data_IF_187595255764
#
_entry.id   IF_187595255764
#
_cell.length_a   1.000
_cell.length_b   1.000
_cell.length_c   1.000
_cell.angle_alpha   90.00
_cell.angle_beta   90.00
_cell.angle_gamma   90.00
#
_symmetry.space_group_name_H-M   'P 1'
#
loop_
_entity.id
_entity.type
_entity.pdbx_description
1 polymer ?
#
# COMPACT_ATOMS: atom_id res chain seq x y z
N UNK A 1 7.08 3.84 55.84
CA UNK A 1 6.45 3.76 54.60
C UNK A 1 7.16 4.43 53.60
N UNK A 2 7.89 5.77 53.78
CA UNK A 2 8.62 6.06 52.95
C UNK A 2 9.70 5.08 52.72
N UNK A 3 10.03 4.54 53.32
CA UNK A 3 11.85 4.07 52.98
C UNK A 3 11.17 2.57 52.19
N UNK A 4 9.93 2.18 52.40
CA UNK A 4 9.96 1.12 51.25
C UNK A 4 9.03 1.23 49.94
N UNK A 5 8.51 2.41 50.00
CA UNK A 5 7.89 3.21 48.76
C UNK A 5 9.71 3.42 47.70
N UNK A 6 10.38 4.00 48.77
CA UNK A 6 11.98 4.25 47.98
C UNK A 6 12.53 3.14 47.10
N UNK A 7 12.29 1.96 47.96
CA UNK A 7 12.80 0.87 47.77
C UNK A 7 11.89 0.33 46.60
N UNK A 8 10.63 0.43 46.41
CA UNK A 8 9.69 -0.16 45.14
C UNK A 8 10.52 0.31 44.40
N UNK A 9 10.43 1.90 44.15
CA UNK A 9 10.81 2.40 43.21
C UNK A 9 12.38 2.51 42.48
N UNK A 10 12.96 2.01 43.66
CA UNK A 10 14.85 1.67 42.58
C UNK A 10 14.49 0.39 42.23
N UNK A 11 13.84 -0.81 43.01
CA UNK A 11 13.27 -1.70 42.14
C UNK A 11 13.53 -1.70 41.15
N UNK A 12 11.89 -1.15 40.54
CA UNK A 12 11.07 -0.49 39.14
C UNK A 12 12.06 -0.26 38.17
N UNK A 13 13.36 0.85 38.57
CA UNK A 13 14.02 1.16 37.65
C UNK A 13 15.31 0.79 37.20
N UNK A 14 15.34 -0.78 38.13
CA UNK A 14 16.62 -1.54 37.86
C UNK A 14 16.06 -2.63 37.51
N UNK A 15 14.39 -2.68 36.73
CA UNK A 15 13.88 -3.78 36.00
C UNK A 15 13.56 -4.86 37.46
N UNK A 16 13.48 -4.54 38.51
CA UNK A 16 13.90 -6.07 39.15
C UNK A 16 12.26 -5.84 40.10
N UNK A 17 11.14 -6.30 39.00
CA UNK A 17 10.04 -6.55 39.35
C UNK A 17 9.31 -7.93 40.09
N UNK A 18 10.05 -9.23 39.92
CA UNK A 18 10.04 -10.04 40.44
C UNK A 18 9.94 -9.78 42.04
N UNK A 19 11.03 -8.84 42.63
CA UNK A 19 11.52 -8.64 44.07
C UNK A 19 9.95 -7.52 44.54
N UNK A 20 9.62 -6.74 43.51
CA UNK A 20 8.41 -5.69 43.94
C UNK A 20 7.71 -6.70 44.36
N UNK A 21 7.07 -7.66 43.49
CA UNK A 21 6.13 -8.39 43.80
C UNK A 21 6.28 -9.40 45.17
N UNK A 22 7.67 -10.22 44.98
CA UNK A 22 7.71 -10.93 46.35
C UNK A 22 7.43 -10.23 47.31
N UNK A 23 7.69 -9.09 47.87
CA UNK A 23 7.98 -8.37 48.80
C UNK A 23 6.69 -7.89 48.95
N UNK A 24 5.67 -7.43 48.16
CA UNK A 24 4.46 -7.10 48.10
C UNK A 24 3.31 -7.78 48.58
N UNK A 25 3.50 -8.83 47.82
CA UNK A 25 2.60 -10.35 48.12
C UNK A 25 2.90 -11.09 49.49
N UNK A 26 3.96 -10.97 50.04
CA UNK A 26 4.35 -11.20 51.31
C UNK A 26 3.68 -10.62 52.78
N UNK A 27 3.90 -9.29 51.72
CA UNK A 27 2.97 -8.02 52.79
C UNK A 27 1.42 -8.30 52.90
N UNK A 28 1.21 -8.33 51.69
CA UNK A 28 -0.17 -8.60 51.58
C UNK A 28 -1.04 -9.57 52.10
N UNK A 29 0.14 -11.14 52.51
CA UNK A 29 -0.45 -12.11 53.24
C UNK A 29 -0.69 -11.79 54.90
N UNK A 30 0.24 -10.61 55.44
CA UNK A 30 0.30 -10.45 56.96
C UNK A 30 -0.93 -8.97 57.01
N UNK A 31 -1.04 -8.19 55.98
CA UNK A 31 -1.63 -7.07 56.02
C UNK A 31 -2.83 -6.89 54.71
N UNK A 32 -3.65 -5.83 55.23
CA UNK A 32 -3.93 -5.39 53.90
C UNK A 32 -3.39 -4.42 53.16
N UNK A 33 -2.97 -4.30 52.09
CA UNK A 33 -2.38 -3.16 50.90
C UNK A 33 -3.25 -1.69 51.12
N UNK A 34 -2.36 -0.41 51.30
CA UNK A 34 -3.23 0.49 50.80
C UNK A 34 -3.12 0.54 49.36
N UNK A 35 -3.57 1.51 49.63
CA UNK A 35 -3.72 1.99 47.67
C UNK A 35 -2.63 1.89 46.53
N UNK A 36 -1.33 2.76 47.32
CA UNK A 36 -0.51 3.18 46.76
C UNK A 36 -0.05 1.72 46.98
N UNK A 37 0.97 0.70 47.53
CA UNK A 37 1.47 -0.13 47.53
C UNK A 37 0.60 -1.42 46.64
N UNK A 38 -1.21 -1.58 46.72
CA UNK A 38 -1.75 -1.69 45.82
C UNK A 38 -1.63 -1.55 44.22
N UNK A 39 -1.16 -0.43 43.75
CA UNK A 39 -0.76 0.10 42.56
C UNK A 39 0.20 -0.28 42.13
N UNK A 40 1.21 -0.25 43.34
CA UNK A 40 2.71 -0.62 42.89
C UNK A 40 2.66 -1.80 42.25
N UNK A 41 1.85 -3.04 42.98
CA UNK A 41 2.32 -4.24 42.62
C UNK A 41 1.23 -5.01 41.34
N UNK A 42 0.71 -4.15 41.11
CA UNK A 42 -0.40 -3.99 39.53
C UNK A 42 0.84 -3.41 38.84
N UNK A 43 1.36 -2.63 39.18
CA UNK A 43 2.49 -1.86 38.32
C UNK A 43 3.84 -2.89 37.77
N UNK A 44 3.69 -3.63 38.80
CA UNK A 44 5.14 -4.70 38.53
C UNK A 44 4.94 -5.92 37.95
N UNK A 45 3.49 -6.37 37.88
CA UNK A 45 2.86 -7.00 37.15
C UNK A 45 2.60 -7.17 35.60
N UNK A 46 1.92 -5.69 35.73
CA UNK A 46 2.02 -5.25 34.12
C UNK A 46 2.99 -5.22 33.28
N UNK A 47 4.45 -5.15 33.86
CA UNK A 47 5.85 -4.98 33.47
C UNK A 47 6.80 -6.11 33.21
N UNK A 48 6.16 -7.25 33.96
CA UNK A 48 6.46 -8.74 34.61
C UNK A 48 6.24 -9.84 33.39
N UNK A 49 5.39 -9.46 33.03
CA UNK A 49 4.18 -9.92 32.06
C UNK A 49 4.94 -10.41 30.40
N UNK A 50 5.08 -11.75 30.36
CA UNK A 50 5.91 -12.18 29.20
C UNK A 50 4.30 -12.59 28.49
N UNK A 51 4.34 -11.93 27.20
CA UNK A 51 3.05 -11.56 26.41
C UNK A 51 3.08 -13.22 25.51
N UNK A 52 3.96 -14.02 25.30
CA UNK A 52 4.34 -14.93 25.13
C UNK A 52 4.21 -16.10 26.01
N UNK A 53 3.74 -16.04 27.18
CA UNK A 53 4.11 -17.41 27.81
C UNK A 53 2.26 -16.74 28.48
N UNK A 54 2.19 -18.10 29.30
CA UNK A 54 0.70 -18.13 29.15
C UNK A 54 0.60 -17.37 30.75
N UNK A 55 1.91 -17.74 31.13
CA UNK A 55 1.95 -17.12 33.15
C UNK A 55 1.87 -15.12 32.82
N UNK A 56 2.36 -15.15 31.72
CA UNK A 56 2.00 -13.82 31.47
C UNK A 56 0.63 -13.47 30.90
N UNK A 57 -0.29 -14.13 30.64
CA UNK A 57 -2.01 -13.45 30.86
C UNK A 57 -1.97 -13.83 32.94
N UNK A 58 -1.68 -15.05 32.98
CA UNK A 58 -2.21 -14.66 34.83
C UNK A 58 -1.38 -13.67 35.54
N UNK A 59 -0.66 -13.48 35.36
CA UNK A 59 0.04 -11.88 35.52
C UNK A 59 -0.30 -10.42 35.31
N UNK A 60 -1.06 -10.52 34.14
CA UNK A 60 -1.86 -9.23 33.55
C UNK A 60 -3.29 -9.29 34.38
N UNK A 61 -3.79 -10.65 34.46
CA UNK A 61 -5.26 -10.91 35.43
C UNK A 61 -5.21 -10.49 36.93
N UNK A 62 -4.30 -10.97 37.51
CA UNK A 62 -3.54 -10.40 38.73
C UNK A 62 -3.89 -8.84 38.90
N UNK A 63 -2.89 -8.19 38.43
CA UNK A 63 -3.03 -6.97 38.16
C UNK A 63 -4.26 -6.10 37.82
N UNK A 64 -5.38 -7.02 37.01
CA UNK A 64 -6.90 -6.04 36.54
C UNK A 64 -7.27 -6.58 38.42
N UNK A 65 -7.26 -7.70 38.40
CA UNK A 65 -7.90 -7.46 39.85
C UNK A 65 -7.51 -6.64 41.11
N UNK A 66 -6.40 -6.52 41.26
CA UNK A 66 -5.31 -5.89 42.60
C UNK A 66 -6.10 -4.25 41.91
N UNK A 67 -5.98 -3.78 40.70
CA UNK A 67 -6.44 -1.91 40.07
C UNK A 67 -8.07 -2.13 40.47
N UNK A 68 -8.83 -3.39 39.94
CA UNK A 68 -10.30 -2.87 40.62
C UNK A 68 -10.72 -3.39 41.78
N UNK A 69 -9.97 -3.53 42.77
CA UNK A 69 -10.33 -3.82 44.23
C UNK A 69 -9.81 -2.75 44.91
N UNK A 70 -9.40 -1.36 44.08
CA UNK A 70 -9.21 -0.21 44.67
C UNK A 70 -9.50 0.76 43.60
N UNK A 71 -11.02 0.56 43.14
CA UNK A 71 -11.01 1.18 41.76
C UNK A 71 -12.06 2.68 42.46
N UNK A 72 -12.76 2.69 43.70
CA UNK A 72 -13.17 3.85 44.32
C UNK A 72 -12.23 4.62 44.50
N UNK A 73 -11.05 4.02 45.34
CA UNK A 73 -9.95 5.53 45.05
C UNK A 73 -9.11 5.64 44.28
N UNK A 74 -8.86 5.28 43.25
CA UNK A 74 -8.45 5.34 41.41
C UNK A 74 -9.09 6.26 40.16
N UNK A 75 -10.46 6.17 41.20
CA UNK A 75 -11.31 7.45 40.24
C UNK A 75 -10.66 8.38 39.51
N UNK A 76 -9.58 9.31 40.24
CA UNK A 76 -9.33 10.71 40.01
C UNK A 76 -7.86 10.20 39.46
N UNK A 77 -7.13 9.12 39.46
CA UNK A 77 -5.46 9.11 39.64
C UNK A 77 -5.32 8.63 37.82
N UNK A 78 -4.84 9.30 37.03
CA UNK A 78 -4.35 9.11 35.56
C UNK A 78 -3.72 7.62 35.48
N UNK A 79 -2.69 7.57 36.47
CA UNK A 79 -1.49 6.27 37.00
C UNK A 79 -2.75 4.63 36.92
N UNK A 80 -3.90 5.15 37.51
CA UNK A 80 -4.20 3.96 38.13
C UNK A 80 -5.19 3.69 36.32
N UNK A 81 -6.06 4.50 35.63
CA UNK A 81 -6.62 4.87 34.61
C UNK A 81 -5.58 3.35 33.51
N UNK A 82 -4.64 4.32 33.31
CA UNK A 82 -3.29 3.76 32.21
C UNK A 82 -3.34 2.56 32.64
N UNK A 83 -2.74 1.82 33.74
CA UNK A 83 -2.46 0.46 34.41
C UNK A 83 -3.62 -0.53 34.04
N UNK A 84 -4.92 0.01 34.27
CA UNK A 84 -5.37 -1.10 34.17
C UNK A 84 -6.27 -1.09 32.42
N UNK A 85 -6.18 0.15 31.92
CA UNK A 85 -6.34 0.41 30.87
C UNK A 85 -5.26 -1.00 29.89
N UNK A 86 -3.83 -0.76 30.37
CA UNK A 86 -2.46 -1.62 30.14
C UNK A 86 -2.88 -3.05 30.22
N UNK A 87 -3.14 -3.59 31.09
CA UNK A 87 -3.75 -4.85 31.96
C UNK A 87 -4.54 -5.07 30.71
N UNK A 88 -5.75 -4.60 30.50
CA UNK A 88 -7.37 -4.91 29.82
C UNK A 88 -6.47 -5.00 28.33
N UNK A 89 -5.89 -4.08 27.59
CA UNK A 89 -5.15 -4.12 26.30
C UNK A 89 -4.57 -5.32 26.29
N UNK A 90 -3.74 -5.84 26.38
CA UNK A 90 -2.88 -6.87 26.52
C UNK A 90 -3.69 -8.03 26.91
N UNK A 91 -5.06 -8.23 27.60
CA UNK A 91 -5.72 -9.17 27.81
C UNK A 91 -6.97 -9.14 26.30
N UNK A 92 -6.50 -8.44 24.82
CA UNK A 92 -7.77 -8.31 24.16
C UNK A 92 -8.75 -7.92 24.55
N UNK A 93 -9.23 -7.22 25.47
CA UNK A 93 -10.32 -6.11 25.45
C UNK A 93 -10.41 -4.38 25.68
N UNK A 94 -9.56 -4.55 24.31
CA UNK A 94 -9.47 -3.17 23.40
C UNK A 94 -10.34 -2.11 23.92
N UNK A 95 -11.93 -2.06 23.79
CA UNK A 95 -13.18 -1.51 24.40
C UNK A 95 -13.25 -0.75 25.46
N UNK A 96 -12.91 -2.25 26.52
CA UNK A 96 -12.57 -1.40 28.31
C UNK A 96 -10.96 -0.96 28.10
N UNK A 97 -10.34 -0.83 27.12
CA UNK A 97 -8.91 -0.45 27.45
C UNK A 97 -9.10 0.95 27.36
N UNK A 98 -9.78 0.98 25.85
CA UNK A 98 -9.81 2.80 25.58
C UNK A 98 -10.69 3.50 26.65
N UNK A 99 -11.59 2.93 27.47
CA UNK A 99 -12.08 3.58 28.38
C UNK A 99 -11.01 4.13 29.49
N UNK A 100 -10.45 2.86 30.24
CA UNK A 100 -9.70 3.60 30.55
C UNK A 100 -8.69 4.58 30.29
N UNK A 101 -8.06 4.45 29.15
CA UNK A 101 -6.98 5.74 28.71
C UNK A 101 -7.59 6.81 28.14
N UNK A 102 -9.02 7.11 27.62
CA UNK A 102 -9.81 8.09 27.53
C UNK A 102 -10.19 9.14 28.75
N UNK A 103 -10.05 7.94 29.89
CA UNK A 103 -10.25 8.69 31.29
C UNK A 103 -8.84 8.83 31.75
N UNK A 104 -7.75 8.41 31.52
CA UNK A 104 -6.77 8.92 31.81
C UNK A 104 -6.16 9.74 31.32
N UNK A 105 -6.55 9.90 29.21
CA UNK A 105 -6.14 11.34 29.37
C UNK A 105 -7.02 12.54 29.76
N UNK A 106 -7.89 11.98 30.29
CA UNK A 106 -9.21 13.36 30.28
C UNK A 106 -8.28 14.33 31.87
N UNK A 107 -7.63 13.00 32.63
CA UNK A 107 -7.01 13.67 33.96
C UNK A 107 -5.52 14.17 33.73
N UNK A 108 -4.89 13.63 33.16
CA UNK A 108 -3.60 14.44 32.43
C UNK A 108 -3.61 14.10 31.19
N UNK A 109 -3.65 15.25 30.08
CA UNK A 109 -3.46 15.56 28.60
C UNK A 109 -2.06 15.64 28.30
N UNK A 110 -0.86 15.66 28.99
CA UNK A 110 0.62 15.66 28.27
C UNK A 110 1.03 14.42 28.43
N UNK A 111 0.63 13.55 28.46
CA UNK A 111 0.75 11.92 28.80
C UNK A 111 0.48 11.44 27.30
N UNK A 112 2.27 11.38 26.38
CA UNK A 112 2.20 10.54 25.16
C UNK A 112 2.04 9.54 25.29
N UNK A 113 2.01 8.34 26.23
CA UNK A 113 1.90 7.20 26.40
C UNK A 113 0.39 6.41 26.22
N UNK A 114 -0.13 7.95 26.51
CA UNK A 114 -1.76 7.32 26.73
C UNK A 114 -2.40 8.03 25.03
N UNK A 115 -1.73 8.03 24.42
CA UNK A 115 -1.94 8.38 22.85
C UNK A 115 -1.81 7.24 22.42
N UNK A 116 -0.68 6.70 22.63
CA UNK A 116 -0.40 5.76 21.55
C UNK A 116 -1.28 4.43 21.94
N UNK A 117 -1.82 4.52 23.36
CA UNK A 117 -2.46 3.31 23.03
C UNK A 117 -3.75 3.41 23.06
N UNK A 118 -4.38 5.13 22.91
CA UNK A 118 -5.72 5.02 22.62
C UNK A 118 -6.02 4.72 20.97
N UNK A 119 -4.92 5.06 19.89
CA UNK A 119 -4.33 4.85 18.55
C UNK A 119 -4.87 3.35 18.61
N UNK A 120 -4.02 2.44 19.41
CA UNK A 120 -3.68 1.01 19.53
C UNK A 120 -5.04 0.69 19.64
N UNK A 121 -5.46 0.62 20.45
CA UNK A 121 -7.25 0.76 20.86
C UNK A 121 -8.27 0.63 19.88
N UNK A 122 -8.24 1.98 19.12
CA UNK A 122 -9.23 2.17 18.11
C UNK A 122 -8.76 1.47 16.92
N UNK A 123 -7.73 1.48 16.61
CA UNK A 123 -6.88 0.13 15.75
C UNK A 123 -7.29 -0.94 15.69
N UNK A 124 -7.06 -1.70 16.71
CA UNK A 124 -7.83 -3.01 17.10
C UNK A 124 -9.15 -3.45 17.14
N UNK A 125 -9.71 -2.17 17.57
CA UNK A 125 -11.12 -2.22 17.38
C UNK A 125 -11.87 -1.92 16.30
N UNK A 126 -11.69 -1.62 15.33
CA UNK A 126 -11.79 -1.07 14.09
C UNK A 126 -11.51 -2.66 13.33
N UNK A 127 -10.38 -3.09 13.54
CA UNK A 127 -10.05 -4.25 12.80
C UNK A 127 -10.98 -5.51 13.31
N UNK A 128 -11.01 -5.80 14.40
CA UNK A 128 -12.01 -6.92 14.65
C UNK A 128 -13.29 -6.51 14.24
N UNK A 129 -13.80 -5.12 13.99
CA UNK A 129 -14.93 -4.81 13.24
C UNK A 129 -15.17 -5.46 12.02
N UNK A 130 -13.70 -5.58 11.04
CA UNK A 130 -13.85 -5.77 9.64
C UNK A 130 -13.59 -7.66 9.82
N UNK A 131 -14.43 -7.97 8.45
CA UNK A 131 -14.75 -9.14 7.85
C UNK A 131 -14.03 -9.42 6.49
N UNK A 132 -12.73 -9.81 6.47
CA UNK A 132 -12.03 -9.48 5.45
C UNK A 132 -12.17 -10.78 4.66
N UNK A 133 -12.66 -10.44 3.76
CA UNK A 133 -12.54 -11.91 2.25
C UNK A 133 -11.12 -12.37 2.99
N UNK A 134 -11.52 -14.02 3.24
CA UNK A 134 -10.23 -14.94 3.02
C UNK A 134 -10.45 -16.23 2.44
N UNK A 135 -9.60 -16.46 2.01
CA UNK A 135 -9.51 -18.47 1.58
C UNK A 135 -9.93 -19.39 2.54
N UNK A 136 -10.95 -20.29 2.16
CA UNK A 136 -11.41 -21.30 3.24
C UNK A 136 -10.41 -22.21 3.21
N UNK A 137 -10.21 -22.63 4.36
CA UNK A 137 -9.18 -23.49 4.63
C UNK A 137 -8.51 -24.38 3.44
N UNK A 138 -9.46 -25.29 2.84
CA UNK A 138 -8.75 -26.24 1.83
C UNK A 138 -8.00 -25.24 0.47
N UNK A 139 -8.09 -23.92 -0.02
CA UNK A 139 -8.04 -23.34 -1.18
C UNK A 139 -6.40 -22.76 0.09
N UNK A 140 -6.33 -22.11 0.77
CA UNK A 140 -5.71 -21.84 1.66
C UNK A 140 -4.35 -22.13 1.38
N UNK A 141 -4.57 -23.58 2.05
CA UNK A 141 -3.48 -24.88 1.87
C UNK A 141 -3.14 -25.23 0.85
N UNK A 142 -4.03 -24.96 -0.46
CA UNK A 142 -3.41 -25.43 -1.75
C UNK A 142 -2.57 -24.18 -2.17
N UNK A 143 -3.27 -22.85 -2.03
CA UNK A 143 -1.79 -21.56 -2.47
C UNK A 143 -0.62 -21.72 -1.70
N UNK A 144 -0.79 -21.89 -0.45
CA UNK A 144 0.46 -21.93 0.59
C UNK A 144 1.08 -23.13 0.19
N UNK A 145 1.13 -24.27 -0.30
CA UNK A 145 1.80 -25.44 -1.34
C UNK A 145 2.00 -24.94 -2.22
N UNK A 146 1.53 -24.39 -2.80
CA UNK A 146 2.19 -23.99 -4.32
C UNK A 146 3.09 -22.27 -4.16
N UNK A 147 3.06 -21.72 -3.02
CA UNK A 147 4.16 -20.73 -2.98
C UNK A 147 5.18 -21.32 -2.38
N UNK A 148 5.38 -22.45 -1.43
CA UNK A 148 6.01 -23.14 -0.98
C UNK A 148 7.04 -23.82 -2.14
N UNK A 149 6.53 -24.73 -2.89
CA UNK A 149 6.70 -25.47 -3.96
C UNK A 149 7.46 -24.94 -4.99
N UNK A 150 6.95 -23.33 -5.22
CA UNK A 150 7.58 -22.85 -6.78
C UNK A 150 8.60 -21.51 -6.44
N UNK A 151 8.20 -20.70 -5.38
CA UNK A 151 8.91 -19.61 -4.80
C UNK A 151 9.40 -20.02 -3.66
N UNK A 152 9.34 -20.99 -2.49
CA UNK A 152 9.84 -21.50 -1.60
C UNK A 152 9.75 -21.31 -0.47
N UNK A 153 10.29 -21.80 0.51
CA UNK A 153 9.51 -21.39 1.97
C UNK A 153 9.58 -20.36 1.98
N UNK A 154 8.43 -19.99 3.37
CA UNK A 154 7.46 -18.80 3.60
C UNK A 154 8.63 -18.60 5.66
N UNK A 155 9.50 -17.57 4.91
CA UNK A 155 10.80 -17.07 6.28
C UNK A 155 9.80 -16.39 7.35
N UNK A 156 9.26 -15.59 7.07
CA UNK A 156 8.29 -14.58 7.83
C UNK A 156 7.21 -14.24 6.70
N UNK A 157 6.40 -13.80 7.51
CA UNK A 157 4.98 -12.91 7.29
C UNK A 157 4.70 -11.88 7.99
N UNK A 158 4.59 -10.73 6.60
CA UNK A 158 4.45 -9.65 7.05
C UNK A 158 2.70 -8.93 7.45
N UNK A 159 2.37 -9.11 8.62
CA UNK A 159 1.09 -9.20 8.54
C UNK A 159 0.34 -7.95 8.34
N UNK A 160 -0.91 -7.51 7.85
CA UNK A 160 -1.79 -6.42 7.64
C UNK A 160 -1.93 -5.94 9.26
N UNK A 161 -1.96 -4.85 9.59
CA UNK A 161 -2.64 -4.69 11.08
C UNK A 161 -4.25 -4.51 10.66
N UNK A 162 -4.66 -4.32 9.35
CA UNK A 162 -6.08 -3.43 9.00
C UNK A 162 -5.80 -4.02 8.06
N UNK A 163 -7.02 -4.60 7.64
CA UNK A 163 -7.89 -5.36 6.76
C UNK A 163 -9.72 -5.39 6.59
N UNK A 164 -9.86 -4.28 6.30
CA UNK A 164 -11.44 -4.33 6.37
C UNK A 164 -12.14 -4.98 5.09
N UNK A 165 -11.17 -5.43 4.10
CA UNK A 165 -11.62 -5.83 2.70
C UNK A 165 -11.49 -7.10 2.29
N UNK A 166 -10.03 -7.15 2.55
CA UNK A 166 -9.39 -8.59 2.36
C UNK A 166 -8.18 -8.35 3.18
N UNK A 167 -7.87 -9.81 3.77
CA UNK A 167 -6.61 -10.11 4.75
C UNK A 167 -5.78 -10.45 3.66
N UNK A 168 -5.00 -9.24 3.72
CA UNK A 168 -3.65 -9.58 2.54
C UNK A 168 -2.26 -9.20 3.67
N UNK A 169 -1.57 -10.32 3.54
CA UNK A 169 -0.65 -10.63 3.81
C UNK A 169 0.66 -10.58 3.09
N UNK A 170 1.88 -10.17 3.70
CA UNK A 170 2.79 -10.10 2.57
C UNK A 170 4.14 -11.45 2.74
N UNK A 171 3.80 -12.77 2.24
CA UNK A 171 5.00 -13.83 1.90
C UNK A 171 6.19 -13.38 2.18
N UNK A 172 7.01 -13.87 2.71
CA UNK A 172 8.64 -13.76 2.46
C UNK A 172 9.39 -14.48 1.98
N UNK A 173 10.15 -14.96 1.17
CA UNK A 173 10.48 -15.82 0.84
C UNK A 173 12.34 -15.34 0.60
N UNK A 174 12.91 -15.71 1.55
CA UNK A 174 14.44 -15.49 1.41
C UNK A 174 15.21 -15.72 0.73
N UNK A 175 16.75 -15.13 -0.15
CA UNK A 175 17.34 -15.74 -0.74
C UNK A 175 17.98 -16.90 -0.06
N UNK A 176 18.28 -18.03 -1.36
CA UNK A 176 18.48 -19.53 -1.27
C UNK A 176 20.04 -19.10 -1.62
N UNK A 177 20.84 -20.11 -1.52
CA UNK A 177 22.58 -20.07 -2.11
C UNK A 177 21.98 -20.51 -3.83
N UNK A 178 20.86 -21.41 -4.56
CA UNK A 178 20.30 -21.77 -5.54
C UNK A 178 19.36 -20.07 -6.39
N UNK A 179 18.93 -19.44 -5.24
CA UNK A 179 18.01 -18.32 -6.14
C UNK A 179 18.36 -17.36 -4.74
N UNK A 180 19.63 -16.17 -4.93
CA UNK A 180 20.21 -15.48 -4.10
C UNK A 180 19.40 -13.75 -4.68
N UNK A 181 17.98 -13.81 -4.05
CA UNK A 181 16.87 -12.91 -4.12
C UNK A 181 16.09 -13.04 -3.08
N UNK A 182 15.51 -12.28 -2.44
CA UNK A 182 14.14 -12.46 -2.12
C UNK A 182 12.92 -12.36 -3.28
N UNK A 183 11.99 -13.07 -2.58
CA UNK A 183 10.59 -13.18 -3.15
C UNK A 183 9.51 -12.81 -2.23
N UNK A 184 8.74 -11.49 -2.23
CA UNK A 184 7.42 -11.02 -1.48
C UNK A 184 6.35 -11.38 -2.36
N UNK A 185 5.27 -12.02 -1.89
CA UNK A 185 4.28 -12.62 -2.44
C UNK A 185 3.61 -12.25 -1.60
N UNK A 186 2.05 -11.30 -1.95
CA UNK A 186 0.44 -11.43 -1.40
C UNK A 186 0.14 -12.62 -1.20
N UNK A 187 -0.65 -12.74 0.27
CA UNK A 187 -1.36 -14.08 0.27
C UNK A 187 -2.60 -13.63 0.42
N UNK A 188 -3.74 -14.00 0.32
CA UNK A 188 -4.99 -13.34 0.09
C UNK A 188 -5.42 -12.61 -0.48
N UNK A 189 -4.86 -12.41 -1.31
CA UNK A 189 -5.54 -11.10 -2.59
C UNK A 189 -6.75 -11.95 -3.03
N UNK A 190 -6.11 -13.05 -3.74
CA UNK A 190 -6.89 -14.08 -4.70
C UNK A 190 -8.07 -14.92 -3.85
N UNK A 191 -8.41 -14.39 -2.52
CA UNK A 191 -9.12 -14.83 -1.36
C UNK A 191 -10.28 -13.77 -2.16
N UNK A 192 -10.45 -12.53 -2.71
CA UNK A 192 -11.71 -11.78 -3.58
C UNK A 192 -11.71 -12.24 -5.08
N UNK A 193 -13.01 -12.07 -4.92
CA UNK A 193 -13.35 -12.57 -7.11
C UNK A 193 -13.01 -11.02 -7.78
N UNK A 194 -11.85 -10.69 -8.27
CA UNK A 194 -11.96 -9.82 -9.01
C UNK A 194 -13.54 -9.63 -9.96
N UNK A 195 -13.17 -8.52 -10.99
CA UNK A 195 -14.83 -8.32 -12.04
C UNK A 195 -14.39 -8.60 -13.25
N UNK A 196 -13.81 -9.59 -14.02
CA UNK A 196 -13.13 -10.17 -14.80
C UNK A 196 -14.59 -10.22 -15.92
N UNK A 197 -14.38 -9.59 -17.11
CA UNK A 197 -15.09 -9.16 -18.17
C UNK A 197 -15.56 -10.87 -18.73
N UNK A 198 -17.11 -10.72 -19.00
CA UNK A 198 -17.61 -11.77 -19.51
C UNK A 198 -16.82 -12.54 -20.52
N UNK A 199 -16.28 -12.47 -21.58
CA UNK A 199 -15.76 -12.49 -22.92
C UNK A 199 -14.66 -13.27 -22.22
N UNK A 200 -13.55 -13.40 -21.18
CA UNK A 200 -12.71 -13.82 -20.55
C UNK A 200 -13.15 -14.54 -19.72
N UNK A 201 -14.10 -15.01 -19.06
CA UNK A 201 -15.02 -15.89 -18.04
C UNK A 201 -13.77 -17.47 -18.53
N UNK A 202 -14.18 -17.78 -19.41
CA UNK A 202 -13.02 -18.79 -20.15
C UNK A 202 -11.95 -19.41 -19.42
N UNK A 203 -10.87 -18.20 -19.44
CA UNK A 203 -10.00 -17.98 -18.79
C UNK A 203 -9.52 -18.11 -17.45
N UNK A 204 -10.86 -17.98 -16.25
CA UNK A 204 -10.54 -18.52 -15.12
C UNK A 204 -9.42 -17.28 -14.37
N UNK A 205 -9.94 -15.84 -14.73
CA UNK A 205 -8.53 -14.78 -14.42
C UNK A 205 -9.11 -14.33 -12.94
N UNK A 206 -10.27 -14.62 -12.24
CA UNK A 206 -11.08 -14.42 -11.35
C UNK A 206 -10.08 -13.71 -10.12
N UNK A 207 -9.42 -14.61 -9.68
CA UNK A 207 -8.14 -14.89 -8.73
C UNK A 207 -6.93 -14.58 -8.72
N UNK A 208 -6.29 -13.55 -8.57
CA UNK A 208 -4.70 -13.26 -8.89
C UNK A 208 -4.07 -13.27 -7.34
N UNK A 209 -2.83 -13.38 -7.33
CA UNK A 209 -2.08 -12.89 -5.95
C UNK A 209 -0.68 -12.43 -6.75
N UNK A 210 0.34 -11.27 -6.45
CA UNK A 210 1.41 -10.73 -7.09
C UNK A 210 2.52 -10.59 -6.25
N UNK A 211 3.31 -11.05 -6.98
CA UNK A 211 4.43 -11.04 -6.87
C UNK A 211 5.96 -9.98 -6.86
N UNK A 212 6.80 -9.72 -6.21
CA UNK A 212 8.16 -8.95 -6.77
C UNK A 212 9.01 -10.07 -5.67
N UNK A 213 10.40 -9.83 -6.87
CA UNK A 213 11.64 -10.45 -6.92
C UNK A 213 12.16 -9.31 -6.31
N UNK A 214 13.25 -9.39 -5.28
CA UNK A 214 14.06 -8.10 -4.55
C UNK A 214 15.25 -8.92 -4.25
N UNK A 215 16.73 -7.78 -4.32
CA UNK A 215 18.11 -8.15 -4.21
C UNK A 215 18.33 -8.90 -3.03
N UNK A 216 18.93 -9.85 -2.73
CA UNK A 216 19.19 -10.10 -1.45
C UNK A 216 20.05 -9.12 -0.48
N UNK A 217 20.48 -7.83 -0.60
CA UNK A 217 20.85 -6.82 0.52
C UNK A 217 19.78 -5.98 0.42
N UNK A 218 18.51 -6.04 -0.04
CA UNK A 218 17.19 -5.43 0.23
C UNK A 218 17.15 -5.18 1.73
N UNK A 219 16.77 -4.02 2.39
CA UNK A 219 16.36 -4.01 3.76
C UNK A 219 15.13 -3.90 4.24
N UNK A 220 14.11 -5.18 3.97
CA UNK A 220 13.21 -5.43 4.46
C UNK A 220 13.02 -5.26 6.38
N UNK A 221 11.77 -4.54 6.32
CA UNK A 221 11.47 -3.93 7.37
C UNK A 221 12.22 -2.56 7.91
N UNK A 222 12.99 -2.21 7.21
CA UNK A 222 13.72 -0.99 7.79
C UNK A 222 12.92 -0.09 7.28
N UNK A 223 12.71 1.24 7.95
CA UNK A 223 11.74 2.37 7.61
C UNK A 223 12.55 3.30 6.66
N UNK A 224 11.87 3.82 5.27
CA UNK A 224 12.52 4.12 4.35
C UNK A 224 11.60 3.83 2.84
N UNK A 225 11.04 5.01 2.58
CA UNK A 225 10.60 4.80 0.87
C UNK A 225 11.05 3.51 0.07
N UNK A 226 12.72 3.94 0.35
CA UNK A 226 13.66 3.04 -0.65
C UNK A 226 13.42 1.63 -0.34
N UNK A 227 13.07 1.44 0.65
CA UNK A 227 13.12 0.11 1.02
C UNK A 227 11.17 -0.81 1.09
N UNK A 228 10.27 0.34 1.27
CA UNK A 228 9.36 -0.12 1.61
C UNK A 228 7.94 0.42 -0.08
N UNK A 229 8.81 0.69 -0.72
CA UNK A 229 8.07 0.75 -2.03
C UNK A 229 7.26 -0.54 -2.60
N UNK A 230 8.41 -1.68 -2.26
CA UNK A 230 7.95 -2.83 -3.48
C UNK A 230 6.42 -3.47 -2.51
N UNK A 231 6.61 -3.51 -0.93
CA UNK A 231 5.58 -3.96 -0.18
C UNK A 231 4.10 -3.31 -0.01
N UNK A 232 4.61 -1.60 -0.22
CA UNK A 232 3.37 -0.54 -0.33
C UNK A 232 2.63 -1.26 -1.99
N UNK A 233 3.57 -1.33 -2.89
CA UNK A 233 2.91 -1.38 -4.45
C UNK A 233 2.02 -2.95 -4.28
N UNK A 234 2.36 -3.91 -3.77
CA UNK A 234 1.94 -5.24 -3.34
C UNK A 234 0.63 -5.00 -2.77
N UNK A 235 0.56 -3.94 -2.06
CA UNK A 235 -1.53 -3.65 -0.59
C UNK A 235 -2.01 -2.82 -1.75
N UNK A 236 -0.99 -1.94 -2.29
CA UNK A 236 -2.21 -1.58 -3.64
C UNK A 236 -2.57 -2.25 -4.36
N UNK A 237 -2.10 -3.06 -5.12
CA UNK A 237 -2.25 -3.58 -5.86
C UNK A 237 -3.27 -4.96 -5.75
N UNK A 238 -2.91 -5.09 -4.10
CA UNK A 238 -4.36 -6.43 -4.02
C UNK A 238 -5.52 -5.29 -3.92
N UNK A 239 -5.98 -4.43 -3.51
CA UNK A 239 -6.67 -3.74 -3.24
C UNK A 239 -7.33 -2.70 -4.38
N UNK A 240 -6.95 -2.99 -5.78
CA UNK A 240 -6.92 -1.77 -6.94
C UNK A 240 -8.16 -2.86 -7.63
N UNK A 241 -8.34 -3.71 -7.80
CA UNK A 241 -9.82 -4.83 -8.00
C UNK A 241 -11.17 -4.24 -6.99
N UNK A 242 -10.96 -4.48 -6.17
CA UNK A 242 -12.26 -4.00 -5.24
C UNK A 242 -12.56 -2.33 -5.28
N UNK A 243 -11.46 -1.55 -5.05
CA UNK A 243 -11.58 -0.06 -5.13
C UNK A 243 -12.07 0.30 -6.33
N UNK A 244 -11.97 -0.07 -7.26
CA UNK A 244 -12.57 0.07 -8.88
C UNK A 244 -13.17 -1.16 -9.38
N UNK A 245 -13.56 -1.93 -8.62
CA UNK A 245 -14.87 -2.78 -9.14
C UNK A 245 -14.39 -3.69 -10.58
N UNK A 246 -12.94 -3.98 -10.79
CA UNK A 246 -12.08 -4.40 -11.94
C UNK A 246 -11.18 -5.51 -11.41
N UNK A 247 -10.44 -5.46 -12.47
CA UNK A 247 -9.50 -6.44 -12.60
C UNK A 247 -7.54 -6.67 -12.63
N UNK A 248 -7.02 -7.35 -12.41
CA UNK A 248 -5.50 -7.03 -12.67
C UNK A 248 -5.20 -8.65 -13.54
N UNK A 249 -4.64 -8.36 -14.58
CA UNK A 249 -4.09 -9.00 -15.66
C UNK A 249 -2.24 -9.08 -16.37
N UNK A 250 -2.36 -10.08 -17.21
CA UNK A 250 -1.40 -10.32 -17.55
C UNK A 250 -0.78 -8.56 -18.50
N UNK A 251 0.01 -7.51 -18.67
CA UNK A 251 0.12 -6.66 -19.64
C UNK A 251 -0.58 -5.59 -18.87
N UNK A 252 -1.48 -5.64 -17.83
CA UNK A 252 -1.44 -4.45 -17.44
C UNK A 252 -0.74 -3.08 -16.46
N UNK A 253 -1.02 -2.23 -17.11
CA UNK A 253 -0.02 -1.01 -16.04
C UNK A 253 -0.62 -0.29 -15.08
N UNK A 254 0.28 0.08 -13.91
CA UNK A 254 -0.21 1.11 -13.48
C UNK A 254 0.75 2.29 -12.95
N UNK A 255 0.51 3.62 -13.11
CA UNK A 255 1.40 4.31 -12.79
C UNK A 255 1.27 4.93 -11.30
N UNK A 256 2.56 5.14 -10.84
CA UNK A 256 2.38 5.87 -10.01
C UNK A 256 1.61 7.79 -10.19
N UNK A 257 0.85 8.07 -8.91
CA UNK A 257 0.35 9.81 -9.23
C UNK A 257 1.45 10.51 -10.32
N UNK A 258 0.96 11.31 -11.00
CA UNK A 258 1.99 12.24 -11.29
C UNK A 258 3.20 11.53 -11.94
N UNK A 259 3.23 10.06 -12.24
CA UNK A 259 4.33 9.46 -12.63
C UNK A 259 5.38 9.73 -11.86
N UNK A 260 4.87 9.77 -10.17
CA UNK A 260 6.72 10.55 -9.59
C UNK A 260 7.49 9.03 -9.40
N UNK A 261 8.73 8.98 -9.14
CA UNK A 261 9.74 7.57 -8.79
C UNK A 261 9.11 7.06 -7.56
N UNK A 262 9.43 5.74 -7.29
CA UNK A 262 8.60 5.43 -6.50
C UNK A 262 9.66 6.01 -4.97
N UNK A 263 10.46 6.08 -5.12
CA UNK A 263 11.01 6.88 -4.26
C UNK A 263 12.83 7.35 -4.50
N UNK A 264 13.68 8.43 -3.84
CA UNK A 264 14.11 9.53 -4.65
C UNK A 264 15.63 8.27 -4.97
N UNK A 265 15.93 7.43 -5.09
CA UNK A 265 16.84 6.42 -4.92
C UNK A 265 16.94 5.90 -6.36
N UNK A 266 15.36 5.90 -7.01
CA UNK A 266 15.05 5.63 -8.53
C UNK A 266 14.62 6.36 -9.52
N UNK A 267 14.82 5.75 -10.51
CA UNK A 267 13.84 6.64 -12.08
C UNK A 267 12.28 5.92 -11.69
N UNK A 268 12.30 4.27 -11.54
CA UNK A 268 11.06 3.68 -11.62
C UNK A 268 9.83 4.44 -11.05
N UNK A 269 8.70 4.27 -12.26
CA UNK A 269 7.79 5.13 -11.87
C UNK A 269 6.41 5.07 -12.04
N UNK A 270 6.43 3.24 -12.81
CA UNK A 270 5.02 2.64 -12.90
C UNK A 270 5.37 1.40 -12.80
N UNK A 271 4.57 0.36 -13.64
CA UNK A 271 4.64 -0.98 -13.38
C UNK A 271 3.98 -1.76 -14.55
N UNK A 272 4.53 -2.63 -14.72
CA UNK A 272 3.39 -3.59 -15.58
C UNK A 272 3.37 -4.81 -14.97
N UNK A 273 2.25 -5.67 -14.64
CA UNK A 273 1.71 -7.41 -14.81
C UNK A 273 2.19 -8.71 -15.60
N UNK A 274 3.00 -9.22 -15.74
CA UNK A 274 3.84 -10.43 -16.28
C UNK A 274 3.92 -11.96 -15.42
N UNK A 275 3.99 -12.94 -16.16
CA UNK A 275 3.95 -14.12 -15.37
C UNK A 275 4.92 -13.84 -15.00
N UNK A 276 5.44 -14.79 -13.91
CA UNK A 276 6.59 -15.35 -12.70
C UNK A 276 7.44 -15.61 -14.04
N UNK A 277 9.22 -14.31 -13.51
CA UNK A 277 9.86 -14.91 -14.75
C UNK A 277 11.25 -15.45 -13.56
N UNK A 278 11.54 -16.05 -14.57
CA UNK A 278 12.76 -17.19 -14.15
C UNK A 278 12.28 -18.41 -12.76
N UNK A 279 10.96 -18.73 -12.71
CA UNK A 279 10.47 -19.77 -12.36
C UNK A 279 9.87 -20.86 -13.27
N UNK A 280 9.47 -21.99 -12.83
CA UNK A 280 8.75 -23.22 -13.52
C UNK A 280 7.54 -22.55 -14.37
N UNK A 281 7.29 -22.84 -15.54
CA UNK A 281 6.33 -22.63 -16.39
C UNK A 281 4.68 -22.79 -15.16
N UNK A 282 4.69 -23.69 -14.51
CA UNK A 282 3.29 -24.21 -13.67
C UNK A 282 3.11 -23.30 -12.48
N UNK A 283 4.70 -22.80 -12.25
CA UNK A 283 4.14 -21.69 -11.23
C UNK A 283 3.26 -20.27 -11.14
N UNK A 284 2.97 -19.98 -12.43
CA UNK A 284 1.95 -19.28 -12.77
C UNK A 284 0.30 -19.29 -12.71
N UNK A 285 -0.03 -20.53 -12.21
CA UNK A 285 -1.22 -20.75 -11.73
C UNK A 285 -1.35 -21.78 -11.23
N UNK A 286 -1.68 -21.53 -9.16
CA UNK A 286 -2.44 -22.59 -8.72
C UNK A 286 -3.89 -23.22 -8.47
N UNK A 287 -4.19 -24.25 -9.02
CA UNK A 287 -5.71 -25.02 -9.20
C UNK A 287 -6.12 -25.24 -7.29
N UNK A 288 -7.04 -24.72 -7.39
CA UNK A 288 -7.73 -24.90 -5.97
C UNK A 288 -8.60 -26.38 -6.31
N UNK A 289 -8.94 -26.84 -4.65
CA UNK A 289 -9.47 -27.61 -4.34
C UNK A 289 -11.20 -28.09 -5.51
N UNK A 290 -12.00 -26.84 -5.45
CA UNK A 290 -12.83 -26.17 -5.72
C UNK A 290 -12.67 -26.57 -7.30
N UNK A 291 -11.98 -26.44 -7.89
CA UNK A 291 -12.06 -26.36 -9.61
C UNK A 291 -11.51 -25.06 -10.11
N UNK A 292 -11.26 -23.85 -9.49
CA UNK A 292 -11.20 -22.70 -9.81
C UNK A 292 -9.41 -22.78 -9.75
N UNK A 293 -9.23 -21.77 -9.88
CA UNK A 293 -7.76 -21.36 -10.41
C UNK A 293 -6.87 -19.93 -9.44
N UNK A 294 -6.03 -19.92 -8.79
CA UNK A 294 -5.15 -18.29 -8.55
C UNK A 294 -3.99 -18.22 -9.53
N UNK A 295 -4.03 -16.85 -10.11
CA UNK A 295 -3.10 -16.80 -10.85
C UNK A 295 -1.89 -16.16 -10.51
N UNK A 296 -0.91 -16.10 -11.12
CA UNK A 296 0.24 -15.48 -10.52
C UNK A 296 0.82 -14.21 -11.18
N UNK A 297 0.75 -13.02 -10.86
CA UNK A 297 1.73 -11.96 -11.88
C UNK A 297 2.69 -11.85 -10.82
N UNK A 298 3.96 -11.51 -11.80
CA UNK A 298 5.02 -10.65 -11.22
C UNK A 298 4.93 -9.44 -11.36
N UNK A 299 4.97 -8.47 -10.60
CA UNK A 299 5.30 -6.85 -11.09
C UNK A 299 6.68 -6.46 -11.23
N UNK A 300 6.62 -5.81 -12.35
CA UNK A 300 7.70 -5.43 -12.81
C UNK A 300 7.94 -4.05 -13.08
N UNK A 301 8.61 -3.26 -12.29
CA UNK A 301 8.86 -1.98 -12.13
C UNK A 301 9.60 -1.02 -13.58
N UNK A 302 8.89 -0.19 -13.83
CA UNK A 302 9.13 0.67 -15.47
C UNK A 302 9.09 1.55 -14.91
N UNK A 303 10.72 2.32 -15.90
CA UNK A 303 10.51 3.79 -16.15
C UNK A 303 9.29 4.98 -17.00
N UNK A 304 9.04 5.82 -16.48
CA UNK A 304 8.50 6.92 -17.40
C UNK A 304 8.45 6.22 -19.00
N UNK A 305 9.59 5.91 -19.57
CA UNK A 305 9.68 6.08 -21.18
C UNK A 305 9.30 4.57 -21.46
N UNK A 306 9.31 3.75 -20.64
CA UNK A 306 9.10 2.25 -20.79
C UNK A 306 7.61 2.31 -20.42
N UNK A 307 6.89 3.46 -19.69
CA UNK A 307 5.47 3.05 -19.38
C UNK A 307 4.91 3.79 -20.56
N UNK A 308 5.56 4.80 -21.29
CA UNK A 308 5.01 5.29 -22.78
C UNK A 308 5.39 4.57 -23.70
N UNK A 309 6.18 4.17 -23.71
CA UNK A 309 6.80 2.86 -24.59
C UNK A 309 5.30 1.48 -24.74
N UNK A 310 4.79 1.11 -23.38
CA UNK A 310 4.21 0.36 -23.59
C UNK A 310 3.05 0.76 -24.30
N UNK A 311 2.36 2.01 -23.83
CA UNK A 311 1.17 3.02 -23.99
C UNK A 311 0.77 3.46 -25.48
N UNK A 312 2.41 3.56 -25.76
CA UNK A 312 1.93 3.59 -27.87
C UNK A 312 2.08 2.29 -28.23
N UNK A 313 2.39 1.02 -27.69
CA UNK A 313 2.82 -0.13 -28.51
C UNK A 313 1.96 -0.86 -27.67
N UNK A 314 2.60 -2.40 -27.36
CA UNK A 314 1.67 -3.55 -26.64
C UNK A 314 2.86 -4.09 -25.49
N UNK A 315 2.19 -4.56 -24.40
CA UNK A 315 2.98 -5.25 -23.42
C UNK A 315 4.01 -6.20 -23.85
N UNK A 316 3.91 -6.82 -25.20
CA UNK A 316 4.84 -7.58 -25.54
C UNK A 316 5.86 -7.35 -26.46
N UNK A 317 5.65 -6.39 -26.85
CA UNK A 317 6.71 -5.15 -27.31
C UNK A 317 7.36 -4.51 -26.05
N UNK A 318 7.07 -4.29 -25.91
CA UNK A 318 8.02 -4.16 -24.11
C UNK A 318 8.89 -4.72 -23.88
N UNK A 319 8.00 -6.28 -23.15
CA UNK A 319 8.85 -7.25 -22.63
C UNK A 319 9.91 -7.53 -23.44
N UNK A 320 9.60 -7.70 -24.85
CA UNK A 320 10.67 -8.19 -25.26
C UNK A 320 11.91 -7.81 -25.38
N UNK A 321 11.82 -6.22 -25.19
CA UNK A 321 13.14 -5.07 -25.14
C UNK A 321 13.80 -5.67 -23.90
N UNK A 322 13.16 -6.19 -22.65
CA UNK A 322 14.05 -6.45 -21.45
C UNK A 322 14.92 -7.80 -21.94
N UNK A 323 16.17 -7.58 -20.86
CA UNK A 323 17.05 -9.44 -21.02
C UNK A 323 15.99 -9.98 -19.55
N UNK A 324 15.98 -11.44 -19.55
CA UNK A 324 15.69 -12.12 -18.72
C UNK A 324 16.44 -12.08 -16.95
N UNK A 325 17.31 -11.29 -17.21
CA UNK A 325 17.65 -10.77 -15.84
C UNK A 325 16.91 -9.76 -15.62
N UNK A 326 16.58 -8.71 -16.31
CA UNK A 326 15.91 -7.88 -15.81
C UNK A 326 14.63 -7.68 -15.55
N UNK A 327 13.67 -8.55 -16.21
CA UNK A 327 12.37 -9.05 -15.48
C UNK A 327 12.82 -10.35 -14.38
N UNK A 328 13.79 -10.94 -13.77
CA UNK A 328 13.71 -12.24 -12.87
C UNK A 328 13.74 -11.09 -11.44
N UNK A 329 14.87 -10.11 -11.07
CA UNK A 329 15.69 -9.00 -10.32
C UNK A 329 15.35 -7.71 -10.51
N UNK A 330 14.30 -6.84 -9.66
CA UNK A 330 13.93 -5.67 -9.60
C UNK A 330 15.52 -4.96 -9.42
N UNK A 331 16.31 -4.25 -10.32
CA UNK A 331 17.17 -3.10 -10.23
C UNK A 331 17.10 -1.74 -10.34
N UNK A 332 16.74 -0.80 -9.20
CA UNK A 332 16.42 0.54 -8.62
C UNK A 332 17.47 1.55 -9.36
N UNK A 333 18.53 1.01 -10.02
CA UNK A 333 19.35 1.98 -10.76
C UNK A 333 19.53 1.26 -12.56
N UNK A 334 18.81 0.52 -12.86
CA UNK A 334 19.29 0.47 -14.18
C UNK A 334 18.54 1.37 -14.73
N UNK A 335 19.09 1.25 -16.59
CA UNK A 335 18.35 2.05 -17.12
C UNK A 335 17.14 1.80 -17.75
N UNK A 336 16.57 2.42 -18.61
CA UNK A 336 15.37 2.70 -18.97
C UNK A 336 16.13 1.76 -20.52
N UNK A 337 14.90 0.14 -20.61
CA UNK A 337 15.15 -0.48 -22.17
C UNK A 337 14.93 0.65 -23.18
N UNK A 338 14.55 1.34 -23.44
CA UNK A 338 13.73 2.51 -24.08
C UNK A 338 14.84 3.88 -24.31
N UNK A 339 16.47 3.70 -23.75
CA UNK A 339 16.75 4.50 -23.64
C UNK A 339 17.37 4.48 -25.01
N UNK A 340 17.15 4.11 -25.67
CA UNK A 340 17.60 4.01 -27.56
C UNK A 340 16.71 4.81 -28.02
N UNK A 341 15.65 5.06 -27.48
CA UNK A 341 14.44 6.07 -28.10
C UNK A 341 14.77 7.78 -27.49
N UNK A 342 14.33 9.19 -28.44
CA UNK A 342 14.88 10.14 -28.11
C UNK A 342 14.54 10.43 -26.41
N UNK A 343 14.69 11.13 -26.01
CA UNK A 343 14.37 11.42 -24.40
C UNK A 343 13.73 12.95 -24.19
N UNK A 344 12.56 13.03 -24.24
CA UNK A 344 12.13 13.67 -24.45
C UNK A 344 12.54 15.48 -22.74
N UNK A 345 13.14 16.30 -23.52
CA UNK A 345 13.27 17.45 -22.77
C UNK A 345 11.76 18.21 -22.20
N UNK A 346 11.39 18.09 -21.42
CA UNK A 346 9.95 18.18 -21.08
C UNK A 346 10.02 20.24 -21.08
N UNK A 347 9.40 20.84 -21.29
CA UNK A 347 9.03 22.43 -20.95
C UNK A 347 9.33 22.84 -19.79
N UNK A 348 8.17 22.00 -19.34
CA UNK A 348 8.25 22.19 -17.40
C UNK A 348 8.42 20.79 -17.00
N UNK A 349 9.29 21.03 -16.08
CA UNK A 349 10.11 19.40 -15.30
C UNK A 349 8.95 19.12 -14.63
N UNK A 350 8.98 17.97 -14.17
CA UNK A 350 7.56 17.05 -13.50
C UNK A 350 8.50 17.79 -12.07
N UNK A 351 9.42 17.86 -11.64
CA UNK A 351 9.12 18.63 -10.03
C UNK A 351 9.06 20.39 -9.67
N UNK A 352 8.09 20.49 -10.92
CA UNK A 352 7.51 22.02 -10.94
C UNK A 352 6.22 21.98 -11.20
N UNK A 353 5.92 20.86 -11.87
CA UNK A 353 4.40 20.21 -11.83
C UNK A 353 3.39 20.54 -10.00
N UNK A 354 2.48 20.94 -10.30
CA UNK A 354 1.56 21.15 -9.34
C UNK A 354 0.38 20.61 -9.84
N UNK A 355 -0.49 20.53 -8.32
CA UNK A 355 -1.70 19.83 -8.86
C UNK A 355 -3.06 21.33 -8.80
N UNK A 356 -2.93 21.19 -10.04
CA UNK A 356 -4.06 22.69 -10.85
C UNK A 356 -5.13 22.12 -10.95
N UNK A 357 -5.71 20.94 -11.54
CA UNK A 357 -6.67 20.12 -11.82
C UNK A 357 -7.06 18.81 -11.12
N UNK A 358 -8.30 18.72 -10.31
CA UNK A 358 -8.67 17.31 -10.30
C UNK A 358 -10.06 16.94 -10.68
N UNK A 359 -10.36 16.50 -11.65
CA UNK A 359 -11.76 15.85 -12.21
C UNK A 359 -12.24 14.55 -11.93
N UNK A 360 -13.54 14.22 -12.04
CA UNK A 360 -13.93 13.30 -11.86
C UNK A 360 -13.66 12.27 -13.37
N UNK A 361 -13.42 11.26 -12.95
CA UNK A 361 -13.59 9.89 -14.00
C UNK A 361 -11.56 9.94 -14.34
N UNK A 362 -11.39 8.94 -15.94
CA UNK A 362 -10.25 9.30 -16.23
C UNK A 362 -9.72 9.87 -16.35
N UNK A 363 -8.08 9.97 -15.83
CA UNK A 363 -7.83 11.22 -16.14
C UNK A 363 -6.73 11.37 -16.87
N UNK A 364 -5.84 10.03 -18.16
CA UNK A 364 -5.05 9.83 -18.78
C UNK A 364 -5.49 10.88 -20.55
N UNK A 365 -4.52 11.70 -21.19
CA UNK A 365 -4.95 12.54 -22.25
C UNK A 365 -3.64 12.05 -23.31
N UNK A 366 -3.86 11.95 -24.43
CA UNK A 366 -2.42 12.34 -25.34
C UNK A 366 -2.17 14.10 -25.55
N UNK A 367 -1.02 14.00 -25.95
CA UNK A 367 -0.74 15.17 -26.07
C UNK A 367 0.76 15.27 -26.79
N UNK A 368 0.83 16.67 -27.83
CA UNK A 368 2.22 16.36 -28.61
C UNK A 368 3.34 16.93 -28.29
N UNK A 369 4.04 17.04 -28.47
CA UNK A 369 5.63 17.38 -28.28
C UNK A 369 5.43 18.51 -28.48
N UNK A 370 4.85 19.28 -29.21
CA UNK A 370 5.02 20.62 -29.43
C UNK A 370 4.12 21.05 -28.22
N UNK A 371 3.72 20.95 -27.61
CA UNK A 371 3.22 21.30 -25.93
C UNK A 371 4.40 20.63 -24.86
N UNK A 372 4.47 19.63 -24.68
CA UNK A 372 5.43 19.03 -23.62
C UNK A 372 6.52 19.10 -23.75
N UNK A 373 7.16 19.49 -25.01
CA UNK A 373 8.56 19.77 -25.30
C UNK A 373 8.99 21.07 -25.58
N UNK A 374 8.01 21.41 -26.60
CA UNK A 374 8.56 22.65 -27.16
C UNK A 374 7.71 23.93 -26.44
N UNK A 375 6.64 23.54 -25.52
CA UNK A 375 6.18 24.65 -24.45
C UNK A 375 5.13 25.60 -24.94
N UNK A 376 4.50 25.02 -26.34
CA UNK A 376 3.54 25.89 -27.28
C UNK A 376 1.94 25.59 -26.63
N UNK A 377 1.23 26.74 -26.61
CA UNK A 377 0.12 26.71 -26.00
C UNK A 377 -0.75 25.27 -26.72
N UNK A 378 -1.96 24.91 -26.25
CA UNK A 378 -3.10 23.95 -26.90
C UNK A 378 -3.35 24.99 -27.76
N UNK A 379 -3.22 24.71 -28.84
CA UNK A 379 -4.10 25.20 -30.11
C UNK A 379 -5.63 25.11 -30.80
N UNK A 380 -5.37 23.27 -30.75
CA UNK A 380 -6.46 22.57 -30.74
C UNK A 380 -6.52 21.57 -30.01
N UNK A 381 -7.55 21.43 -29.47
CA UNK A 381 -8.02 20.04 -28.90
C UNK A 381 -9.26 19.11 -28.75
N UNK A 382 -9.51 17.88 -28.68
CA UNK A 382 -10.94 17.14 -28.87
C UNK A 382 -10.98 16.31 -28.06
N UNK A 383 -11.96 15.77 -27.89
CA UNK A 383 -12.51 14.86 -27.12
C UNK A 383 -13.06 13.37 -27.59
N UNK A 384 -12.26 12.43 -27.99
CA UNK A 384 -12.92 11.32 -28.58
C UNK A 384 -13.45 10.36 -27.38
N UNK A 385 -14.38 9.32 -27.99
CA UNK A 385 -14.87 8.42 -27.05
C UNK A 385 -13.74 7.18 -26.62
N UNK A 386 -13.03 6.50 -25.86
CA UNK A 386 -12.32 6.08 -25.65
C UNK A 386 -12.30 4.69 -26.54
N UNK A 387 -11.17 3.88 -26.69
CA UNK A 387 -10.81 2.57 -27.00
C UNK A 387 -11.66 1.10 -26.92
N UNK A 388 -12.39 0.33 -26.66
CA UNK A 388 -13.11 -0.61 -25.90
C UNK A 388 -11.57 -1.14 -25.20
N UNK A 389 -11.41 -0.96 -23.88
CA UNK A 389 -10.92 -1.59 -22.85
C UNK A 389 -9.92 -0.44 -22.50
N UNK A 390 -9.86 0.94 -22.70
CA UNK A 390 -9.26 2.04 -22.41
C UNK A 390 -10.09 2.99 -21.33
N UNK A 391 -11.51 2.68 -21.21
CA UNK A 391 -12.08 3.74 -20.80
C UNK A 391 -11.69 3.99 -18.93
N UNK A 392 -11.18 3.17 -18.45
CA UNK A 392 -10.57 3.22 -16.74
C UNK A 392 -9.47 4.10 -16.87
N UNK A 393 -8.73 4.53 -18.00
CA UNK A 393 -7.93 5.02 -18.34
C UNK A 393 -7.43 6.35 -18.98
N UNK A 394 -7.91 6.36 -19.96
CA UNK A 394 -8.16 7.22 -20.78
C UNK A 394 -9.41 8.65 -21.03
N UNK A 395 -9.39 9.52 -21.12
CA UNK A 395 -9.99 10.35 -20.48
C UNK A 395 -11.03 11.09 -21.97
N UNK A 396 -10.18 10.54 -23.23
CA UNK A 396 -10.60 10.84 -24.74
C UNK A 396 -10.03 12.01 -25.16
N UNK A 397 -9.58 12.90 -24.12
CA UNK A 397 -8.74 13.61 -24.43
C UNK A 397 -7.31 14.19 -25.39
N UNK A 398 -7.36 14.64 -26.59
CA UNK A 398 -6.35 14.96 -27.41
C UNK A 398 -6.11 16.36 -27.37
N UNK A 399 -4.89 16.82 -27.07
CA UNK A 399 -3.99 18.23 -27.24
C UNK A 399 -3.08 18.14 -28.20
N UNK A 400 -3.52 19.61 -28.92
CA UNK A 400 -2.14 19.87 -30.21
C UNK A 400 -2.01 21.03 -29.98
N UNK A 401 -0.58 21.64 -30.29
CA UNK A 401 -0.42 23.40 -30.90
C UNK A 401 -1.34 24.06 -31.78
N UNK A 402 -1.75 22.57 -32.66
CA UNK A 402 -2.70 23.05 -33.97
C UNK A 402 -1.93 23.25 -35.06
N UNK A 403 -0.03 23.09 -35.06
CA UNK A 403 0.15 23.40 -36.31
C UNK A 403 1.46 21.94 -36.90
N UNK A 404 0.55 21.04 -36.07
CA UNK A 404 1.35 20.27 -35.97
C UNK A 404 0.98 19.39 -37.74
N UNK A 405 2.10 19.15 -38.41
CA UNK A 405 1.80 18.64 -39.92
C UNK A 405 1.30 16.84 -39.60
N UNK A 406 0.45 16.41 -40.96
CA UNK A 406 0.08 14.40 -40.94
C UNK A 406 1.21 14.00 -40.54
N UNK A 407 2.49 14.24 -41.10
CA UNK A 407 3.41 13.43 -41.13
C UNK A 407 4.14 13.87 -39.65
N UNK A 408 3.71 14.82 -38.92
CA UNK A 408 3.96 15.08 -37.53
C UNK A 408 3.52 13.70 -37.09
N UNK A 409 1.76 14.03 -36.87
CA UNK A 409 1.09 13.13 -35.84
C UNK A 409 1.19 11.78 -36.48
N UNK A 410 1.30 10.85 -37.89
CA UNK A 410 1.99 9.69 -37.89
C UNK A 410 3.08 9.36 -37.24
N UNK A 411 3.77 10.17 -36.13
CA UNK A 411 5.02 9.70 -36.03
C UNK A 411 4.77 9.51 -34.19
N UNK A 412 5.05 8.55 -33.86
CA UNK A 412 3.85 7.93 -32.39
C UNK A 412 5.31 8.62 -31.43
N UNK A 413 6.56 8.50 -32.13
CA UNK A 413 7.55 9.60 -30.69
C UNK A 413 6.86 11.03 -30.58
N UNK A 414 6.03 11.48 -31.40
CA UNK A 414 5.88 13.02 -31.35
C UNK A 414 4.41 12.99 -29.94
N UNK A 415 3.89 11.98 -29.54
CA UNK A 415 2.92 12.49 -28.85
C UNK A 415 3.42 11.41 -27.99
N UNK A 416 2.37 11.29 -26.15
CA UNK A 416 2.69 10.94 -25.47
C UNK A 416 1.37 10.46 -24.25
N UNK A 417 1.22 9.97 -23.46
CA UNK A 417 0.19 9.62 -23.02
C UNK A 417 0.46 10.26 -21.53
N UNK A 418 -0.39 11.77 -20.78
CA UNK A 418 -0.07 12.24 -19.81
C UNK A 418 -1.42 12.09 -19.03
N UNK A 419 -1.10 12.97 -17.79
CA UNK A 419 -2.49 13.14 -17.09
C UNK A 419 -2.81 14.40 -17.44
N UNK A 420 -4.63 14.38 -17.26
CA UNK A 420 -5.18 16.10 -17.25
C UNK A 420 -4.11 17.16 -16.41
N UNK A 421 -3.99 16.62 -15.43
CA UNK A 421 -3.10 17.63 -14.55
C UNK A 421 -1.61 18.19 -15.29
N UNK A 422 -1.15 17.49 -15.85
CA UNK A 422 0.11 17.96 -16.23
C UNK A 422 -0.46 18.99 -17.50
N UNK A 423 -1.77 18.31 -18.42
CA UNK A 423 -1.80 19.22 -19.74
C UNK A 423 -2.09 20.83 -18.62
N UNK A 424 -2.58 20.83 -18.19
CA UNK A 424 -3.30 21.63 -17.04
C UNK A 424 -2.16 22.42 -16.74
N UNK A 425 -1.25 22.57 -16.40
CA UNK A 425 0.35 22.76 -16.12
C UNK A 425 0.97 24.00 -16.89
N UNK A 426 1.14 23.10 -18.19
CA UNK A 426 1.39 23.61 -19.56
C UNK A 426 0.45 24.69 -20.51
N UNK A 427 -0.94 25.13 -19.96
CA UNK A 427 -1.77 25.61 -20.56
C UNK A 427 -3.23 25.30 -19.59
N UNK A 428 -3.43 26.41 -18.93
CA UNK A 428 -4.30 26.37 -17.93
C UNK A 428 -5.57 27.06 -18.52
N UNK A 429 -5.52 27.35 -19.34
CA UNK A 429 -6.88 27.72 -20.09
C UNK A 429 -7.85 26.47 -20.62
N UNK A 430 -7.46 25.37 -20.87
CA UNK A 430 -7.98 23.98 -21.27
C UNK A 430 -8.99 23.67 -20.41
N UNK A 431 -8.56 23.95 -18.99
CA UNK A 431 -9.38 23.59 -17.25
C UNK A 431 -10.87 23.57 -17.60
N UNK A 432 -11.50 24.83 -18.62
CA UNK A 432 -12.98 25.02 -18.69
C UNK A 432 -13.50 24.18 -19.40
N UNK A 433 -12.89 23.83 -20.20
CA UNK A 433 -13.10 22.73 -20.89
C UNK A 433 -13.25 21.23 -21.12
N UNK A 434 -12.54 20.56 -20.10
CA UNK A 434 -12.34 19.61 -19.60
C UNK A 434 -13.84 18.79 -19.18
N UNK A 435 -15.05 19.20 -19.04
CA UNK A 435 -15.67 18.62 -18.92
C UNK A 435 -16.75 18.58 -19.91
N UNK A 436 -16.24 18.93 -21.50
CA UNK A 436 -16.93 18.89 -22.36
C UNK A 436 -17.08 17.08 -22.77
N UNK A 437 -18.50 16.83 -23.02
CA UNK A 437 -18.92 15.06 -23.90
C UNK A 437 -17.81 14.63 -25.13
N UNK A 438 -17.48 13.89 -25.22
CA UNK A 438 -16.70 13.14 -26.51
C UNK A 438 -17.72 13.81 -27.25
N UNK A 439 -17.09 13.90 -28.84
CA UNK A 439 -17.43 14.10 -30.15
C UNK A 439 -17.25 15.88 -30.18
N UNK A 440 -16.70 16.23 -29.19
CA UNK A 440 -16.71 17.76 -29.02
C UNK A 440 -15.58 18.32 -29.34
N UNK A 441 -14.79 19.16 -29.92
CA UNK A 441 -13.41 19.40 -30.22
C UNK A 441 -13.64 21.57 -30.50
N UNK A 442 -12.46 22.00 -30.13
CA UNK A 442 -11.81 23.13 -30.11
C UNK A 442 -10.44 23.52 -30.30
N UNK A 443 -10.42 24.89 -31.42
CA UNK A 443 -9.55 25.61 -31.20
C UNK A 443 -9.45 26.71 -30.70
N UNK A 444 -8.18 27.22 -30.74
CA UNK A 444 -7.80 28.54 -30.33
C UNK A 444 -7.61 29.57 -31.13
N UNK A 445 -8.37 30.52 -30.99
CA UNK A 445 -8.32 31.84 -31.96
C UNK A 445 -6.93 32.87 -31.80
N UNK A 446 -6.78 33.40 -33.00
CA UNK A 446 -5.52 34.61 -32.17
C UNK A 446 -5.56 35.16 -31.50
N UNK A 447 -6.45 35.55 -30.87
CA UNK A 447 -6.96 36.50 -29.68
C UNK A 447 -6.98 35.39 -28.04
N UNK A 448 -6.47 34.05 -28.39
CA UNK A 448 -6.32 33.69 -27.31
C UNK A 448 -7.79 32.46 -27.14
N UNK A 449 -8.87 32.94 -27.58
CA UNK A 449 -10.29 32.55 -27.05
C UNK A 449 -10.01 31.19 -27.08
N UNK A 450 -10.72 29.65 -26.45
CA UNK A 450 -11.20 28.97 -27.33
C UNK A 450 -12.54 28.90 -28.08
N UNK A 451 -12.82 28.37 -29.23
CA UNK A 451 -14.42 28.20 -29.56
C UNK A 451 -14.24 26.57 -30.08
N UNK A 452 -15.64 26.45 -30.26
CA UNK A 452 -15.60 24.75 -30.59
C UNK A 452 -16.01 24.61 -32.30
N UNK A 453 -15.40 23.77 -32.55
CA UNK A 453 -15.26 23.14 -33.66
C UNK A 453 -16.31 22.11 -33.87
N UNK A 454 -16.66 21.67 -34.74
CA UNK A 454 -16.91 20.75 -35.86
C UNK A 454 -15.98 19.33 -35.48
N UNK A 455 -16.09 18.55 -34.94
CA UNK A 455 -15.13 17.11 -34.67
C UNK A 455 -15.39 16.20 -36.16
N UNK A 456 -14.44 16.16 -36.83
CA UNK A 456 -14.46 15.48 -38.19
C UNK A 456 -13.53 14.18 -38.02
N UNK A 457 -14.12 13.07 -37.31
CA UNK A 457 -13.32 12.00 -38.11
C UNK A 457 -13.10 11.68 -39.37
N UNK A 458 -11.93 11.50 -39.07
CA UNK A 458 -11.16 11.43 -40.82
C UNK A 458 -10.82 9.91 -40.78
#
# INVERSE_FOLDING_TARGET
MNDLLSALDKWHQDDEYQKIINCLEELSNTQKLDYTLTCQLARAYNNIADLDKEEGKSQLERAEELLRSVADEGQDDPLWHYRLGYSLFYQDREKEALSCFQRARELDPEDADTEFFIKECEKYIAARECHPEMYAQEDWEAVEAHLERYFGPCDNVFHEIMSPDIHVDIYIMKPTPERNYYVLSTFGMGAHRMNVPEELADRKLERAEIIVTLPPDWKIGQEGEEWYWPIRWLKILARLPINEDGWLGWGHTVANPDDAPFADNTRLCGLVLTQPQGFDDEAVCCPLPGGDEVNFYQMIPLTFEEMQFKLAHDAQELLDRFTPQQLAVVDVHRESVCADLPQKRFAIPQTELKEVYQGDGPQGCIATDRIVVDGAPVGYCYREEPDAGDEAWDSGWRFTAGDESGTYMDDPDRSGVYALNTICNYDPDVIPLLDSEPGTAWSRGEDGVFRPELYEDD
#
